data_IF_767346775412
#
_entry.id   IF_767346775412
#
_cell.length_a   1.000
_cell.length_b   1.000
_cell.length_c   1.000
_cell.angle_alpha   90.00
_cell.angle_beta   90.00
_cell.angle_gamma   90.00
#
_symmetry.space_group_name_H-M   'P 1'
#
loop_
_entity.id
_entity.type
_entity.pdbx_description
1 polymer ?
#
# COMPACT_ATOMS: atom_id res chain seq x y z
N UNK A 1 -37.91 -4.75 -16.71
CA UNK A 1 -36.40 -4.57 -15.95
C UNK A 1 -35.31 -3.92 -17.56
N UNK A 2 -35.31 -2.79 -17.34
CA UNK A 2 -33.79 -2.93 -18.13
C UNK A 2 -32.87 -2.93 -16.85
N UNK A 3 -32.25 -4.17 -17.04
CA UNK A 3 -31.00 -4.31 -16.20
C UNK A 3 -30.09 -3.44 -16.06
N UNK A 4 -29.62 -2.83 -17.07
CA UNK A 4 -28.80 -1.65 -17.61
C UNK A 4 -29.43 -0.70 -16.34
N UNK A 5 -30.38 -0.12 -16.65
CA UNK A 5 -31.07 1.38 -15.96
C UNK A 5 -30.37 0.68 -14.11
N UNK A 6 -30.76 -0.63 -14.03
CA UNK A 6 -30.68 -1.10 -12.14
C UNK A 6 -29.45 -1.21 -12.09
N UNK A 7 -28.77 -1.46 -13.00
CA UNK A 7 -26.93 -1.44 -12.87
C UNK A 7 -26.29 -0.20 -12.26
N UNK A 8 -27.00 1.03 -13.53
CA UNK A 8 -26.34 2.20 -13.23
C UNK A 8 -26.82 2.87 -11.80
N UNK A 9 -27.84 2.41 -11.23
CA UNK A 9 -28.37 2.91 -9.74
C UNK A 9 -27.82 2.47 -9.16
N UNK A 10 -27.64 0.85 -8.75
CA UNK A 10 -26.91 0.11 -7.71
C UNK A 10 -25.60 0.85 -7.80
N UNK A 11 -24.55 1.02 -9.36
CA UNK A 11 -23.12 1.47 -9.19
C UNK A 11 -23.30 3.27 -8.78
N UNK A 12 -24.03 4.00 -9.11
CA UNK A 12 -24.12 4.94 -8.64
C UNK A 12 -24.41 4.95 -6.67
N UNK A 13 -25.17 4.20 -6.24
CA UNK A 13 -25.54 4.16 -4.59
C UNK A 13 -24.40 3.35 -4.20
N UNK A 14 -23.16 2.71 -4.81
CA UNK A 14 -21.93 2.41 -3.82
C UNK A 14 -21.23 3.46 -4.17
N UNK A 15 -21.08 4.52 -5.44
CA UNK A 15 -19.92 5.79 -5.57
C UNK A 15 -20.07 6.63 -4.00
N UNK A 16 -21.66 6.78 -4.04
CA UNK A 16 -22.00 7.64 -2.62
C UNK A 16 -21.53 6.91 -1.46
N UNK A 17 -21.63 5.47 -1.38
CA UNK A 17 -21.19 5.21 -0.12
C UNK A 17 -19.73 4.89 0.14
N UNK A 18 -18.97 5.09 -1.03
CA UNK A 18 -17.67 5.31 -1.11
C UNK A 18 -17.26 6.36 -0.44
N UNK A 19 -17.89 6.99 -1.33
CA UNK A 19 -17.67 8.83 -1.08
C UNK A 19 -17.63 9.48 0.32
N UNK A 20 -19.01 8.85 0.79
CA UNK A 20 -19.32 8.75 2.81
C UNK A 20 -17.94 7.94 3.15
N UNK A 21 -17.57 7.08 3.00
CA UNK A 21 -16.63 6.64 3.43
C UNK A 21 -14.96 6.76 3.51
N UNK A 22 -14.62 7.71 2.32
CA UNK A 22 -13.68 8.47 2.54
C UNK A 22 -13.68 9.68 3.09
N UNK A 23 -14.90 10.21 3.27
CA UNK A 23 -14.97 11.32 3.89
C UNK A 23 -14.80 11.31 5.57
N UNK A 24 -15.34 10.36 5.77
CA UNK A 24 -15.02 9.35 7.67
C UNK A 24 -13.80 9.47 8.11
N UNK A 25 -13.09 8.74 6.74
CA UNK A 25 -11.38 8.49 6.89
C UNK A 25 -10.41 9.91 6.89
N UNK A 26 -11.60 10.48 5.74
CA UNK A 26 -10.61 12.71 5.79
C UNK A 26 -10.96 13.15 7.36
N UNK A 27 -12.13 12.79 8.51
CA UNK A 27 -11.97 13.58 9.34
C UNK A 27 -11.52 12.85 10.35
N UNK A 28 -11.41 11.55 10.16
CA UNK A 28 -10.06 10.89 11.19
C UNK A 28 -8.69 11.13 10.97
N UNK A 29 -8.72 11.17 9.51
CA UNK A 29 -7.29 11.86 9.18
C UNK A 29 -6.70 12.71 9.96
N UNK A 30 -8.11 14.00 9.75
CA UNK A 30 -7.75 15.31 10.40
C UNK A 30 -7.27 15.20 12.17
N UNK A 31 -8.12 13.95 12.59
CA UNK A 31 -7.63 14.17 14.43
C UNK A 31 -6.83 13.24 14.84
N UNK A 32 -6.19 12.69 14.03
CA UNK A 32 -5.43 12.27 13.80
C UNK A 32 -3.59 13.04 13.94
N UNK A 33 -2.71 12.76 14.70
CA UNK A 33 -1.21 13.63 14.75
C UNK A 33 -0.45 13.58 14.38
N UNK A 34 0.50 14.06 13.87
CA UNK A 34 2.01 13.67 13.46
C UNK A 34 2.09 12.51 11.71
N UNK A 35 2.55 11.11 12.36
CA UNK A 35 3.04 10.45 11.30
C UNK A 35 1.56 9.56 10.82
N UNK A 36 0.35 9.74 11.49
CA UNK A 36 -1.05 9.18 11.48
C UNK A 36 -1.76 9.96 10.52
N UNK A 37 -1.54 11.21 10.74
CA UNK A 37 -1.99 11.98 9.58
C UNK A 37 -1.87 12.24 8.40
N UNK A 38 -0.10 12.27 8.01
CA UNK A 38 0.69 12.04 6.70
C UNK A 38 0.10 10.55 5.99
N UNK A 39 -0.26 9.56 7.05
CA UNK A 39 -0.72 8.44 6.43
C UNK A 39 -1.59 8.05 6.18
N UNK A 40 -2.55 8.94 6.86
CA UNK A 40 -3.86 9.55 6.30
C UNK A 40 -4.08 10.23 4.98
N UNK A 41 -3.52 11.30 4.84
CA UNK A 41 -3.51 11.56 4.09
C UNK A 41 -2.88 11.16 2.46
N UNK A 42 -1.78 10.35 2.63
CA UNK A 42 -1.27 9.86 1.08
C UNK A 42 -2.28 8.50 0.86
N UNK A 43 -3.27 7.58 2.22
CA UNK A 43 -4.23 6.52 1.29
C UNK A 43 -5.40 7.03 0.80
N UNK A 44 -5.94 9.14 1.30
CA UNK A 44 -6.79 9.49 0.74
C UNK A 44 -6.52 9.74 -0.48
N UNK A 45 -5.18 10.14 -0.96
CA UNK A 45 -4.84 10.84 -2.21
C UNK A 45 -5.11 9.25 -3.38
N UNK A 46 -4.58 8.02 -2.52
CA UNK A 46 -4.73 6.60 -3.29
C UNK A 46 -6.30 6.61 -3.54
N UNK A 47 -7.13 6.53 -2.68
CA UNK A 47 -8.80 6.34 -2.74
C UNK A 47 -9.27 7.12 -3.95
N UNK A 48 -9.25 8.65 -3.86
CA UNK A 48 -9.48 9.69 -4.56
C UNK A 48 -9.26 9.35 -5.99
N UNK A 49 -8.10 8.88 -6.26
CA UNK A 49 -7.62 8.59 -7.82
C UNK A 49 -8.42 7.21 -8.45
N UNK A 50 -8.33 6.38 -7.12
CA UNK A 50 -8.99 4.97 -8.07
C UNK A 50 -10.17 5.59 -8.06
N UNK A 51 -11.21 6.54 -7.29
CA UNK A 51 -12.70 6.86 -7.45
C UNK A 51 -13.30 7.83 -8.62
N UNK A 52 -11.56 8.48 -9.12
CA UNK A 52 -11.95 9.19 -10.42
C UNK A 52 -11.57 8.23 -11.86
N UNK A 53 -10.82 7.36 -11.31
CA UNK A 53 -10.96 6.28 -12.62
C UNK A 53 -11.96 5.64 -12.74
N UNK A 54 -12.70 5.65 -11.70
CA UNK A 54 -14.13 4.83 -11.49
C UNK A 54 -15.19 5.66 -11.75
N UNK A 55 -15.02 6.36 -11.85
CA UNK A 55 -16.07 7.62 -12.56
C UNK A 55 -15.94 7.71 -13.93
N UNK A 56 -14.73 7.92 -14.72
CA UNK A 56 -14.52 7.59 -16.12
C UNK A 56 -15.14 6.37 -16.69
N UNK A 57 -14.63 5.48 -15.77
CA UNK A 57 -15.47 3.78 -17.01
C UNK A 57 -17.08 4.11 -16.52
N UNK A 58 -17.84 4.70 -14.95
CA UNK A 58 -19.18 5.00 -15.18
C UNK A 58 -19.32 5.80 -16.12
N UNK A 59 -19.03 6.76 -16.86
CA UNK A 59 -19.62 7.75 -17.79
C UNK A 59 -19.32 7.57 -19.28
N UNK A 60 -18.22 6.34 -19.49
CA UNK A 60 -17.86 5.97 -20.63
C UNK A 60 -19.08 4.41 -20.63
N UNK A 61 -19.47 3.77 -19.56
CA UNK A 61 -20.70 2.92 -19.79
C UNK A 61 -21.70 3.38 -20.06
N UNK A 62 -22.50 4.89 -19.49
CA UNK A 62 -23.17 5.51 -19.52
C UNK A 62 -23.82 5.79 -21.27
N UNK A 63 -22.38 5.72 -21.73
CA UNK A 63 -21.78 6.58 -23.72
C UNK A 63 -21.83 5.39 -23.98
N UNK A 64 -22.34 4.01 -23.46
CA UNK A 64 -21.71 2.65 -24.61
C UNK A 64 -23.10 1.90 -24.76
N UNK A 65 -22.94 1.64 -25.99
CA UNK A 65 -24.40 0.66 -26.44
C UNK A 65 -23.66 -0.42 -27.05
N UNK A 66 -24.38 -1.86 -26.77
CA UNK A 66 -24.23 -3.06 -27.07
C UNK A 66 -23.16 -3.37 -27.13
N UNK A 67 -22.37 -4.89 -27.54
CA UNK A 67 -21.14 -5.03 -27.18
C UNK A 67 -20.07 -4.27 -26.40
N UNK A 68 -20.17 -3.17 -26.50
CA UNK A 68 -19.32 -2.14 -25.95
C UNK A 68 -19.66 -1.89 -24.44
N UNK A 69 -21.38 -1.53 -24.22
CA UNK A 69 -21.46 -1.62 -22.61
C UNK A 69 -21.28 -2.86 -22.22
N UNK A 70 -21.37 -4.36 -22.35
CA UNK A 70 -20.87 -5.53 -21.25
C UNK A 70 -19.38 -5.07 -21.17
N UNK A 71 -18.43 -4.91 -22.48
CA UNK A 71 -16.68 -4.51 -21.69
C UNK A 71 -16.95 -3.37 -20.84
N UNK A 72 -17.73 -2.10 -20.58
CA UNK A 72 -17.90 -1.21 -19.88
C UNK A 72 -18.25 -1.44 -18.50
N UNK A 73 -18.77 -2.19 -18.62
CA UNK A 73 -19.91 -3.19 -17.27
C UNK A 73 -18.40 -4.28 -16.40
N UNK A 74 -18.00 -4.83 -17.58
CA UNK A 74 -16.97 -5.58 -16.55
C UNK A 74 -15.55 -4.65 -16.40
N UNK A 75 -15.03 -3.40 -17.03
CA UNK A 75 -14.28 -2.48 -16.33
C UNK A 75 -14.99 -1.93 -15.30
N UNK A 76 -16.28 -2.06 -15.49
CA UNK A 76 -16.61 -0.88 -13.79
C UNK A 76 -16.36 -2.01 -12.94
N UNK A 77 -17.00 -3.02 -12.56
CA UNK A 77 -16.83 -4.05 -11.87
C UNK A 77 -15.75 -3.77 -11.56
N UNK A 78 -14.64 -4.45 -12.29
CA UNK A 78 -13.13 -4.45 -11.32
C UNK A 78 -12.91 -3.60 -10.98
N UNK A 79 -13.31 -1.88 -11.66
CA UNK A 79 -12.77 -0.79 -10.71
C UNK A 79 -13.42 -0.26 -9.30
N UNK A 80 -14.54 -1.47 -9.21
CA UNK A 80 -15.62 -1.27 -7.93
C UNK A 80 -14.46 -2.10 -6.89
N UNK A 81 -14.08 -3.54 -7.60
CA UNK A 81 -13.36 -4.38 -6.71
C UNK A 81 -12.14 -3.82 -6.30
N UNK A 82 -11.46 -3.01 -7.00
CA UNK A 82 -10.39 -2.56 -6.83
C UNK A 82 -10.46 -2.12 -5.68
N UNK A 83 -11.22 -0.37 -5.76
CA UNK A 83 -11.65 0.25 -5.01
C UNK A 83 -11.91 0.08 -3.27
N UNK A 84 -12.65 -0.77 -3.16
CA UNK A 84 -13.38 -1.90 -2.26
C UNK A 84 -12.31 -2.32 -1.48
N UNK A 85 -11.04 -3.30 -2.10
CA UNK A 85 -9.91 -3.76 -1.58
C UNK A 85 -9.15 -2.46 -0.96
N UNK A 86 -9.25 -1.76 -1.78
CA UNK A 86 -8.45 -0.08 -0.91
C UNK A 86 -8.69 0.08 0.00
N UNK A 87 -10.17 0.37 0.03
CA UNK A 87 -10.46 0.61 1.27
C UNK A 87 -10.73 -0.03 2.22
N UNK A 88 -10.73 -1.30 2.02
CA UNK A 88 -10.84 -2.42 3.31
C UNK A 88 -9.22 -2.56 3.65
N UNK A 89 -8.14 -2.65 2.68
CA UNK A 89 -6.90 -2.48 3.33
C UNK A 89 -6.46 -1.05 3.69
N UNK A 90 -6.69 -0.10 3.40
CA UNK A 90 -6.31 1.66 3.99
C UNK A 90 -6.97 1.70 5.30
N UNK A 91 -8.16 1.20 5.74
CA UNK A 91 -9.05 1.03 6.67
C UNK A 91 -8.06 0.49 8.06
N UNK A 92 -7.73 -0.87 7.41
CA UNK A 92 -6.97 -2.01 8.05
C UNK A 92 -5.32 -1.51 8.56
N UNK A 93 -4.98 -0.90 8.00
CA UNK A 93 -3.69 -0.27 7.94
C UNK A 93 -3.59 0.73 8.89
N UNK A 94 -4.38 1.37 8.90
CA UNK A 94 -4.78 3.02 9.81
C UNK A 94 -5.40 2.23 10.94
N UNK A 95 -6.11 1.54 11.22
CA UNK A 95 -7.12 0.80 12.76
C UNK A 95 -5.62 -0.10 12.69
N UNK A 96 -4.81 -0.78 12.46
CA UNK A 96 -4.26 -1.75 12.71
C UNK A 96 -3.21 -1.03 14.00
N UNK A 97 -2.94 -1.36 15.55
CA UNK A 97 -1.38 -1.08 16.09
C UNK A 97 -0.53 -0.71 15.58
N UNK A 98 0.34 0.00 16.33
CA UNK A 98 1.82 0.18 15.19
C UNK A 98 2.60 -1.60 15.74
N UNK A 99 2.93 -1.79 14.57
CA UNK A 99 3.37 -2.89 14.71
C UNK A 99 4.78 -3.14 15.33
N UNK A 100 5.00 -3.03 16.77
CA UNK A 100 5.83 -2.87 17.36
C UNK A 100 6.92 -4.10 16.42
N UNK A 101 8.07 -3.13 15.30
CA UNK A 101 8.72 -4.09 15.12
C UNK A 101 10.05 -4.34 15.49
N UNK A 102 9.59 -5.13 16.84
CA UNK A 102 10.99 -5.89 17.64
C UNK A 102 11.11 -6.66 16.23
N UNK A 103 12.78 -7.18 16.04
CA UNK A 103 12.87 -7.81 15.27
C UNK A 103 13.32 -9.18 16.41
N UNK A 104 12.37 -9.91 15.92
CA UNK A 104 12.53 -11.39 16.20
C UNK A 104 13.71 -12.20 15.55
N UNK A 105 14.78 -11.96 16.38
CA UNK A 105 15.92 -12.82 16.12
C UNK A 105 15.43 -14.25 16.40
N UNK A 106 15.68 -14.85 15.03
CA UNK A 106 15.64 -15.92 15.11
C UNK A 106 16.51 -16.79 16.25
N UNK A 107 16.32 -17.69 17.19
CA UNK A 107 16.17 -18.24 17.92
C UNK A 107 16.89 -19.99 17.05
N UNK A 108 18.04 -19.73 16.72
CA UNK A 108 18.09 -21.19 15.65
C UNK A 108 18.04 -22.37 16.17
N UNK A 109 17.86 -23.72 15.38
CA UNK A 109 17.11 -24.50 15.48
C UNK A 109 18.50 -25.65 16.25
N UNK A 110 18.07 -25.68 17.51
CA UNK A 110 19.40 -26.61 18.44
C UNK A 110 19.44 -27.90 17.10
N UNK A 111 21.25 -27.94 17.35
CA UNK A 111 21.67 -29.66 17.73
C UNK A 111 23.55 -29.49 17.55
N UNK A 112 23.76 -29.31 18.16
CA UNK A 112 25.06 -30.39 19.10
C UNK A 112 25.47 -31.16 17.66
N UNK A 113 26.93 -31.11 18.20
CA UNK A 113 27.56 -31.61 17.74
C UNK A 113 29.00 -31.30 18.11
N UNK A 114 29.52 -31.89 18.64
CA UNK A 114 31.24 -31.96 19.56
C UNK A 114 32.66 -32.33 19.02
N UNK A 115 33.61 -31.15 18.75
CA UNK A 115 34.47 -31.84 18.67
C UNK A 115 35.55 -30.56 19.25
N UNK A 116 36.07 -30.55 20.01
CA UNK A 116 37.80 -31.07 20.35
C UNK A 116 39.13 -30.19 20.47
N UNK A 117 39.52 -29.58 20.90
CA UNK A 117 40.86 -29.50 21.09
C UNK A 117 41.63 -28.05 20.77
N UNK A 118 42.12 -27.57 21.84
CA UNK A 118 42.90 -26.48 21.84
C UNK A 118 44.18 -27.08 21.68
N UNK A 119 45.48 -26.06 21.05
CA UNK A 119 46.65 -25.71 21.68
C UNK A 119 46.50 -23.99 21.25
N UNK A 120 46.74 -23.02 21.71
CA UNK A 120 47.72 -22.50 22.34
C UNK A 120 48.99 -21.83 21.36
N UNK A 121 48.78 -20.32 21.64
CA UNK A 121 49.71 -18.86 21.37
C UNK A 121 49.77 -17.79 20.78
N UNK A 122 49.27 -16.57 21.37
CA UNK A 122 49.51 -15.42 21.29
C UNK A 122 51.17 -14.65 20.63
N UNK A 123 51.26 -13.25 20.22
CA UNK A 123 50.69 -12.53 19.73
C UNK A 123 51.37 -11.79 18.35
N UNK A 124 50.82 -10.61 17.74
CA UNK A 124 51.39 -9.77 17.47
C UNK A 124 50.55 -8.91 16.59
N UNK A 125 50.91 -7.42 17.40
CA UNK A 125 49.98 -6.02 16.59
C UNK A 125 50.91 -5.25 15.67
N UNK A 126 50.11 -4.90 14.37
CA UNK A 126 51.02 -3.73 13.86
C UNK A 126 49.56 -3.11 12.81
N UNK A 127 49.38 -2.04 13.31
CA UNK A 127 48.41 -0.83 12.42
C UNK A 127 49.46 -0.14 11.59
N UNK A 128 49.11 0.96 11.09
CA UNK A 128 48.21 1.25 9.98
C UNK A 128 48.09 2.04 9.01
N UNK A 129 47.21 2.70 7.95
CA UNK A 129 47.42 3.38 7.28
C UNK A 129 47.66 3.24 5.61
N UNK A 130 46.59 4.15 4.73
CA UNK A 130 47.02 4.92 3.88
C UNK A 130 46.28 5.70 2.75
N UNK A 131 45.92 6.56 2.53
CA UNK A 131 45.76 7.81 1.84
C UNK A 131 44.17 7.16 0.95
N UNK A 132 43.79 8.14 0.12
CA UNK A 132 42.93 8.47 -0.77
C UNK A 132 42.70 8.56 -1.76
N UNK A 133 41.82 8.63 -3.07
CA UNK A 133 42.35 9.60 -3.99
C UNK A 133 41.24 10.76 -4.03
N UNK A 134 42.17 12.35 -3.82
CA UNK A 134 41.23 13.04 -4.69
C UNK A 134 40.88 13.11 -6.24
N UNK A 135 40.29 14.71 -6.22
CA UNK A 135 39.57 14.89 -7.27
C UNK A 135 40.37 14.71 -8.55
N UNK A 136 40.14 14.44 -10.06
CA UNK A 136 40.58 15.13 -11.24
C UNK A 136 39.65 15.91 -11.28
N UNK A 137 39.52 16.97 -12.03
CA UNK A 137 38.94 17.79 -12.59
C UNK A 137 39.55 18.28 -14.10
N UNK A 138 38.76 18.60 -15.09
CA UNK A 138 39.26 18.59 -16.28
C UNK A 138 38.02 19.80 -16.73
N UNK A 139 37.88 20.53 -18.17
CA UNK A 139 39.73 21.40 -18.08
C UNK A 139 39.24 22.83 -18.08
#
# INVERSE_FOLDING_TARGET
>A
MDTNSDYLALTRTHFNQWDTAVGVLATEGKKADGEARTAYQRRLKELRLARNAAQRAFDTLRAATGPAAARSQAAMQEARDAMEQALVKVTADLHAPPRDTRPVADPGPAAEVVAESVPDSPPTSTSPSTTQPEKEATP
#
